data_IF_772389424898
#
_entry.id   IF_772389424898
#
_cell.length_a   1.000
_cell.length_b   1.000
_cell.length_c   1.000
_cell.angle_alpha   90.00
_cell.angle_beta   90.00
_cell.angle_gamma   90.00
#
_symmetry.space_group_name_H-M   'P 1'
#
loop_
_entity.id
_entity.type
_entity.pdbx_description
1 polymer ?
#
# COMPACT_ATOMS: atom_id res chain seq x y z
N UNK A 1 -10.01 -11.72 -2.34
CA UNK A 1 -10.15 -10.91 -1.02
C UNK A 1 -9.46 -9.25 -2.25
N UNK A 2 -10.53 -8.61 -2.83
CA UNK A 2 -9.91 -7.43 -3.81
C UNK A 2 -9.42 -6.38 -2.70
N UNK A 3 -8.62 -5.53 -3.05
CA UNK A 3 -7.77 -4.57 -1.99
C UNK A 3 -7.73 -3.18 -2.97
N UNK A 4 -8.07 -2.33 -2.18
CA UNK A 4 -7.78 -1.29 -3.13
C UNK A 4 -6.50 -0.71 -3.50
N UNK A 5 -5.72 -0.16 -4.12
CA UNK A 5 -4.31 -0.52 -4.70
C UNK A 5 -4.43 0.80 -5.49
N UNK A 6 -3.15 1.90 -5.74
CA UNK A 6 -2.61 2.81 -6.65
C UNK A 6 -1.55 2.15 -7.45
N UNK A 7 -1.69 2.15 -8.83
CA UNK A 7 -0.71 1.62 -9.48
C UNK A 7 0.67 2.72 -10.01
N UNK A 8 1.69 2.17 -9.22
CA UNK A 8 2.63 3.13 -9.15
C UNK A 8 3.93 3.08 -9.91
N UNK A 9 3.71 2.38 -11.63
CA UNK A 9 5.10 2.06 -12.18
C UNK A 9 5.82 3.45 -12.62
N UNK A 10 6.89 2.97 -11.70
CA UNK A 10 8.11 4.03 -11.95
C UNK A 10 8.83 3.88 -13.07
N UNK A 11 9.00 2.53 -14.03
CA UNK A 11 9.69 2.29 -15.22
C UNK A 11 9.45 1.32 -16.27
N UNK A 12 8.64 2.10 -17.09
CA UNK A 12 7.75 1.18 -18.45
C UNK A 12 8.47 0.51 -19.15
N UNK A 13 10.32 0.78 -19.20
CA UNK A 13 11.01 -0.05 -19.95
C UNK A 13 11.19 -1.13 -19.58
N UNK A 14 11.21 -1.60 -18.23
CA UNK A 14 11.52 -3.06 -18.12
C UNK A 14 9.82 -3.91 -17.82
N UNK A 15 8.71 -3.13 -17.53
CA UNK A 15 7.40 -3.46 -18.79
C UNK A 15 7.73 -4.51 -20.13
N UNK A 16 8.00 -2.98 -20.55
CA UNK A 16 7.84 -3.13 -22.37
C UNK A 16 8.64 -4.74 -22.62
N UNK A 17 10.00 -4.86 -22.08
CA UNK A 17 10.90 -5.92 -22.42
C UNK A 17 10.41 -7.33 -22.28
N UNK A 18 9.13 -7.44 -21.40
CA UNK A 18 8.23 -8.61 -21.06
C UNK A 18 7.23 -9.20 -21.57
N UNK A 19 6.40 -7.70 -22.12
CA UNK A 19 5.73 -7.63 -22.77
C UNK A 19 5.22 -8.46 -24.38
N UNK A 20 4.14 -9.21 -24.43
CA UNK A 20 3.67 -10.30 -25.77
C UNK A 20 3.64 -9.20 -26.71
N UNK A 21 2.45 -8.08 -26.66
CA UNK A 21 2.23 -6.95 -27.41
C UNK A 21 2.49 -5.67 -27.19
N UNK A 22 3.55 -5.06 -27.95
CA UNK A 22 3.55 -3.61 -27.51
C UNK A 22 2.37 -2.66 -27.02
N UNK A 23 1.03 -2.82 -27.82
CA UNK A 23 -0.01 -2.45 -27.56
C UNK A 23 -0.57 -2.16 -25.94
N UNK A 24 -0.28 -3.58 -25.20
CA UNK A 24 -0.48 -3.81 -23.79
C UNK A 24 -0.26 -2.79 -22.73
N UNK A 25 1.01 -1.70 -23.50
CA UNK A 25 2.07 -1.10 -22.52
C UNK A 25 0.69 0.38 -22.25
N UNK A 26 -0.14 1.02 -22.96
CA UNK A 26 -0.62 1.59 -23.39
C UNK A 26 -2.04 1.08 -22.47
N UNK A 27 -2.58 0.21 -21.86
CA UNK A 27 -3.19 0.01 -20.18
C UNK A 27 -2.81 0.42 -19.78
N UNK A 28 -1.02 0.04 -19.18
CA UNK A 28 -0.33 0.04 -18.09
C UNK A 28 -0.14 1.84 -17.72
N UNK A 29 0.12 2.42 -18.74
CA UNK A 29 0.42 3.78 -18.78
C UNK A 29 -0.85 4.72 -18.40
N UNK A 30 -2.05 4.08 -18.79
CA UNK A 30 -3.01 4.66 -18.87
C UNK A 30 -3.89 4.51 -17.39
N UNK A 31 -3.32 3.29 -16.63
CA UNK A 31 -3.96 3.18 -15.45
C UNK A 31 -2.79 3.58 -14.27
N UNK A 32 -1.48 3.66 -14.75
CA UNK A 32 -0.75 4.30 -13.59
C UNK A 32 -1.12 5.74 -12.58
N UNK A 33 -0.60 5.84 -11.52
CA UNK A 33 -1.14 6.85 -10.66
C UNK A 33 -2.45 6.79 -10.48
N UNK A 34 -3.61 5.76 -10.77
CA UNK A 34 -5.21 5.71 -10.63
C UNK A 34 -5.12 4.88 -9.58
N UNK A 35 -6.27 4.59 -8.70
CA UNK A 35 -6.69 3.78 -7.71
C UNK A 35 -8.14 2.61 -8.24
N UNK A 36 -7.36 1.52 -7.90
CA UNK A 36 -8.48 0.31 -8.30
C UNK A 36 -8.72 -0.77 -6.86
N UNK A 37 -9.62 -1.34 -7.41
CA UNK A 37 -9.53 -2.80 -6.07
C UNK A 37 -9.15 -3.90 -7.02
N UNK A 38 -8.24 -4.23 -6.29
CA UNK A 38 -7.09 -5.33 -7.52
C UNK A 38 -7.63 -6.71 -6.52
N UNK A 39 -6.90 -8.01 -7.09
CA UNK A 39 -7.03 -9.21 -6.61
C UNK A 39 -5.53 -9.33 -6.50
N UNK A 40 -5.11 -9.21 -5.17
CA UNK A 40 -3.37 -10.06 -4.83
C UNK A 40 -3.21 -11.44 -5.08
N UNK A 41 -2.28 -11.60 -5.35
CA UNK A 41 -2.21 -13.20 -5.66
C UNK A 41 -1.32 -13.18 -4.36
N UNK A 42 -0.77 -15.02 -4.05
CA UNK A 42 -0.48 -15.38 -3.18
C UNK A 42 1.72 -15.23 -3.24
N UNK A 43 1.80 -15.06 -4.38
CA UNK A 43 3.14 -14.15 -4.69
C UNK A 43 3.22 -13.07 -4.92
N UNK A 44 2.51 -12.31 -4.35
CA UNK A 44 2.31 -10.86 -4.75
C UNK A 44 2.35 -9.93 -5.72
N UNK A 45 1.84 -10.29 -7.03
CA UNK A 45 1.39 -9.94 -7.78
C UNK A 45 0.09 -9.31 -7.38
N UNK A 46 -0.58 -8.50 -8.42
CA UNK A 46 -1.97 -7.51 -8.40
C UNK A 46 -2.83 -7.77 -9.50
N UNK A 47 -3.66 -8.01 -9.62
CA UNK A 47 -4.63 -7.71 -11.25
C UNK A 47 -5.86 -7.06 -10.72
N UNK A 48 -6.05 -6.06 -11.75
CA UNK A 48 -6.26 -4.82 -11.92
C UNK A 48 -7.26 -5.09 -13.25
N UNK A 49 -8.06 -5.06 -12.84
CA UNK A 49 -9.63 -5.14 -14.52
C UNK A 49 -9.19 -3.53 -14.70
N UNK A 50 -8.96 -3.15 -15.79
CA UNK A 50 -8.76 -1.65 -16.44
C UNK A 50 -9.89 -0.94 -17.08
N UNK A 51 -10.26 -2.13 -17.95
CA UNK A 51 -11.95 -2.19 -18.48
C UNK A 51 -12.55 -3.22 -18.21
N UNK A 52 -13.84 -3.48 -18.91
CA UNK A 52 -14.58 -4.53 -18.84
C UNK A 52 -13.97 -5.64 -19.68
N UNK A 53 -13.18 -5.38 -20.39
CA UNK A 53 -12.03 -6.81 -21.44
C UNK A 53 -11.10 -6.64 -20.78
N UNK A 54 -10.36 -5.73 -20.29
CA UNK A 54 -8.68 -5.40 -20.04
C UNK A 54 -8.54 -5.27 -18.53
N UNK A 55 -7.42 -6.28 -18.47
CA UNK A 55 -6.87 -6.44 -17.24
C UNK A 55 -5.38 -6.33 -17.50
N UNK A 56 -4.64 -5.49 -16.28
CA UNK A 56 -2.96 -5.48 -16.47
C UNK A 56 -2.92 -6.57 -14.99
N UNK A 57 -1.68 -7.13 -14.61
CA UNK A 57 -0.95 -7.53 -14.19
C UNK A 57 0.47 -6.94 -13.58
N UNK A 58 1.03 -6.27 -11.81
CA UNK A 58 1.40 -5.88 -11.66
C UNK A 58 2.44 -6.68 -10.52
N UNK A 59 3.28 -6.45 -10.87
CA UNK A 59 4.67 -7.21 -9.67
C UNK A 59 4.19 -6.04 -8.83
N UNK A 60 5.19 -6.98 -7.27
CA UNK A 60 5.38 -6.44 -6.39
C UNK A 60 6.72 -4.99 -6.04
N UNK A 61 6.18 -3.72 -6.05
CA UNK A 61 6.44 -2.51 -6.66
C UNK A 61 6.25 -1.62 -7.52
N UNK A 62 5.03 -2.11 -8.25
CA UNK A 62 4.49 -1.85 -9.27
C UNK A 62 3.28 -0.95 -8.93
N UNK A 63 2.99 -1.66 -7.82
CA UNK A 63 1.46 -1.14 -6.63
C UNK A 63 1.81 -0.31 -5.48
N UNK A 64 0.97 0.22 -4.94
CA UNK A 64 1.21 0.37 -3.55
C UNK A 64 -0.83 0.36 -2.46
N UNK A 65 -0.64 0.02 -1.83
CA UNK A 65 -1.55 -0.23 -1.36
C UNK A 65 -2.26 0.80 -0.49
N UNK A 66 -3.56 0.60 -0.66
CA UNK A 66 -4.26 2.19 -0.18
C UNK A 66 -5.06 1.90 0.84
N UNK A 67 -5.15 2.67 1.79
CA UNK A 67 -6.25 3.05 2.70
C UNK A 67 -6.58 4.43 2.81
N UNK A 68 -7.83 4.50 2.36
CA UNK A 68 -8.57 5.98 1.68
C UNK A 68 -9.38 6.45 2.81
N UNK A 69 -9.83 5.55 3.55
CA UNK A 69 -10.50 6.04 4.64
C UNK A 69 -10.08 6.14 5.96
N UNK A 70 -10.04 6.49 7.58
CA UNK A 70 -9.62 6.40 8.47
C UNK A 70 -9.89 5.57 9.31
N UNK A 71 -8.69 4.24 9.44
CA UNK A 71 -9.06 3.14 10.00
C UNK A 71 -8.16 3.41 11.40
N UNK A 72 -8.75 2.19 12.54
CA UNK A 72 -8.25 2.31 13.73
C UNK A 72 -7.22 1.53 13.60
N UNK A 73 -5.73 2.38 14.14
CA UNK A 73 -4.18 1.91 14.09
C UNK A 73 -3.95 1.52 15.94
N UNK A 74 -5.15 1.85 16.83
CA UNK A 74 -4.87 1.13 18.22
C UNK A 74 -5.41 3.11 19.13
N UNK A 75 -4.67 2.73 20.23
CA UNK A 75 -5.21 3.67 21.30
C UNK A 75 -3.81 4.22 21.78
N UNK A 76 -4.25 5.22 22.29
CA UNK A 76 -3.32 6.12 22.91
C UNK A 76 -3.54 6.64 24.66
N UNK A 77 -4.13 6.00 25.36
CA UNK A 77 -4.45 6.60 26.68
C UNK A 77 -5.66 6.49 26.08
N UNK A 78 -6.35 7.70 26.29
CA UNK A 78 -8.52 7.76 26.19
C UNK A 78 -8.26 8.12 24.60
N UNK A 79 -7.26 8.43 23.74
CA UNK A 79 -7.35 8.49 22.24
C UNK A 79 -7.10 7.57 21.57
N UNK A 80 -8.16 7.59 20.35
CA UNK A 80 -7.54 6.96 19.41
C UNK A 80 -6.88 6.97 18.37
N UNK A 81 -5.63 6.39 18.21
CA UNK A 81 -4.80 6.31 16.63
C UNK A 81 -5.78 5.90 15.66
N UNK A 82 -5.67 6.64 14.20
CA UNK A 82 -6.52 6.63 13.06
C UNK A 82 -5.26 6.65 12.35
N UNK A 83 -5.16 5.61 10.81
CA UNK A 83 -4.13 5.65 10.00
C UNK A 83 -5.15 5.78 8.74
N UNK A 84 -4.27 6.86 7.70
CA UNK A 84 -5.14 6.59 6.23
C UNK A 84 -3.52 6.97 5.35
N UNK A 85 -3.59 5.97 3.90
CA UNK A 85 -2.54 6.19 3.13
C UNK A 85 -2.13 7.75 3.00
N UNK A 86 -1.16 8.51 2.57
CA UNK A 86 -1.09 9.85 2.22
C UNK A 86 -1.34 9.95 1.11
N UNK A 87 -2.96 10.54 0.78
CA UNK A 87 -3.11 11.25 -0.44
C UNK A 87 -1.49 12.34 -1.27
N UNK A 88 -1.30 12.84 -0.62
CA UNK A 88 0.33 13.61 -1.38
C UNK A 88 1.83 13.02 -1.81
N UNK A 89 1.91 11.26 -0.58
CA UNK A 89 2.81 10.59 -1.07
C UNK A 89 2.47 9.15 -1.03
N UNK A 90 2.36 8.64 -2.08
CA UNK A 90 1.78 7.10 -2.07
C UNK A 90 2.88 6.08 -1.10
N UNK A 91 3.97 6.50 -1.11
CA UNK A 91 4.87 5.80 -0.09
C UNK A 91 4.83 5.73 1.41
N UNK A 92 3.79 6.48 1.90
CA UNK A 92 3.40 7.53 3.34
C UNK A 92 2.11 7.00 3.99
N UNK A 93 1.82 6.87 4.63
CA UNK A 93 0.92 6.78 5.69
C UNK A 93 0.60 8.27 6.28
N UNK A 94 -0.54 8.67 6.51
CA UNK A 94 -0.86 9.67 7.81
C UNK A 94 -1.59 9.25 8.93
N UNK A 95 -0.98 9.59 9.94
CA UNK A 95 -1.70 9.83 11.61
C UNK A 95 -1.80 10.37 12.08
N UNK A 96 -3.69 10.13 13.03
CA UNK A 96 -4.06 11.27 13.69
C UNK A 96 -4.04 10.49 15.01
N UNK A 97 -4.53 11.70 15.99
CA UNK A 97 -5.05 11.11 17.14
C UNK A 97 -6.32 11.85 17.44
N UNK A 98 -7.33 10.91 17.42
CA UNK A 98 -8.79 11.67 17.75
C UNK A 98 -9.71 11.04 19.26
N UNK A 99 -10.34 12.41 19.73
CA UNK A 99 -11.20 11.72 20.44
C UNK A 99 -12.33 10.96 20.10
N UNK A 100 -12.84 10.37 21.45
CA UNK A 100 -14.37 9.85 21.08
C UNK A 100 -15.51 10.14 20.33
N UNK A 101 -15.40 11.40 20.05
CA UNK A 101 -16.41 12.05 19.37
C UNK A 101 -15.59 11.99 17.96
N UNK A 102 -14.27 11.62 17.90
CA UNK A 102 -13.74 12.21 15.90
C UNK A 102 -13.21 13.37 16.06
N UNK A 103 -12.93 14.06 17.32
CA UNK A 103 -12.24 15.57 17.11
C UNK A 103 -11.11 15.31 16.91
N UNK A 104 -9.75 15.76 15.73
CA UNK A 104 -8.47 15.80 16.10
C UNK A 104 -7.90 16.72 17.28
N UNK A 105 -6.81 16.19 17.75
CA UNK A 105 -6.31 16.74 18.63
C UNK A 105 -4.98 17.61 17.87
N UNK A 106 -4.54 16.93 17.25
CA UNK A 106 -2.99 17.89 16.40
C UNK A 106 -3.47 17.30 14.99
N UNK A 107 -2.41 18.35 14.22
CA UNK A 107 -2.13 18.29 12.42
C UNK A 107 -2.11 16.59 12.49
N UNK A 108 -2.66 15.68 11.18
CA UNK A 108 -2.06 14.49 10.88
C UNK A 108 -0.54 14.29 10.53
N UNK A 109 -0.09 13.48 10.67
CA UNK A 109 1.59 13.24 10.53
C UNK A 109 1.84 12.79 9.18
N UNK A 110 2.64 12.80 8.51
CA UNK A 110 3.05 11.86 7.58
C UNK A 110 4.53 10.69 7.73
N UNK A 111 4.55 9.58 7.50
CA UNK A 111 5.27 8.88 8.09
C UNK A 111 5.52 8.13 6.93
N UNK A 112 6.86 7.52 6.23
CA UNK A 112 7.23 6.76 5.17
C UNK A 112 6.53 4.82 5.63
N UNK A 113 5.34 4.68 4.88
CA UNK A 113 5.53 3.22 5.17
C UNK A 113 6.51 2.32 5.71
N UNK A 114 7.88 2.30 4.87
CA UNK A 114 8.85 1.44 5.62
C UNK A 114 9.36 1.85 6.86
N UNK A 115 9.23 2.88 7.01
CA UNK A 115 9.64 3.34 8.48
C UNK A 115 8.54 3.31 9.51
N UNK A 116 7.30 2.34 9.32
CA UNK A 116 6.44 2.59 10.06
C UNK A 116 6.76 0.35 10.08
N UNK A 117 7.07 -0.20 8.99
CA UNK A 117 7.19 -1.21 8.74
C UNK A 117 8.04 -1.59 9.81
N UNK A 118 9.14 -0.86 9.62
CA UNK A 118 10.58 -1.22 10.54
C UNK A 118 9.94 -0.87 12.14
N UNK A 119 9.31 -0.12 12.41
CA UNK A 119 9.52 0.10 13.74
C UNK A 119 7.97 -1.07 14.11
N UNK A 120 7.21 -1.59 13.61
CA UNK A 120 6.40 -2.30 13.67
C UNK A 120 7.24 -3.61 14.29
N UNK A 121 8.14 -3.59 13.12
CA UNK A 121 9.03 -5.26 13.20
C UNK A 121 10.21 -5.06 14.47
N UNK A 122 10.55 -3.90 14.66
CA UNK A 122 11.64 -4.34 16.06
C UNK A 122 11.06 -4.10 16.86
N UNK A 123 9.64 -3.75 17.16
CA UNK A 123 8.71 -3.72 18.59
C UNK A 123 8.07 -4.90 18.65
N UNK A 124 7.70 -5.75 17.44
CA UNK A 124 6.50 -6.57 17.70
C UNK A 124 6.68 -7.74 16.75
N UNK A 125 8.15 -7.99 16.25
CA UNK A 125 9.10 -9.12 15.10
C UNK A 125 9.44 -9.76 16.07
N UNK A 126 8.93 -11.44 16.81
CA UNK A 126 9.55 -12.56 17.35
C UNK A 126 11.07 -12.80 16.87
N UNK A 127 11.57 -12.11 18.25
CA UNK A 127 13.03 -12.48 17.61
C UNK A 127 13.11 -13.90 17.37
N UNK A 128 13.77 -14.14 16.39
CA UNK A 128 14.12 -15.90 16.20
C UNK A 128 14.90 -16.23 17.32
N UNK A 129 14.43 -17.34 17.98
CA UNK A 129 14.89 -17.76 19.12
C UNK A 129 16.39 -18.66 18.66
N UNK A 130 17.94 -17.86 19.43
CA UNK A 130 19.12 -18.35 18.74
C UNK A 130 18.69 -20.01 18.77
N UNK A 131 19.33 -20.46 17.27
CA UNK A 131 19.38 -21.59 17.15
C UNK A 131 20.31 -22.26 17.92
N UNK A 132 19.93 -23.02 18.76
CA UNK A 132 21.25 -23.85 19.92
C UNK A 132 21.89 -24.72 18.46
N UNK A 133 23.10 -24.53 18.21
CA UNK A 133 23.58 -25.27 17.57
C UNK A 133 23.71 -26.66 18.49
N UNK A 134 23.33 -27.95 17.98
CA UNK A 134 23.91 -29.20 18.44
C UNK A 134 23.99 -29.86 17.37
#
# INVERSE_FOLDING_TARGET
MKRRIKVTIADFAALQENLNDPQELALYESANGNTYDAEIEHDGYAIVDVTEEDYIELAPGEYQLMIEEWTDAGRVGEWQLQTKSDPADDTALLYRLVDANGKEQDAPVSLSKQVVELIAKAWFGKSKKPQADE
#
